data_IF_722982838515
#
_entry.id   IF_722982838515
#
_cell.length_a   1.000
_cell.length_b   1.000
_cell.length_c   1.000
_cell.angle_alpha   90.00
_cell.angle_beta   90.00
_cell.angle_gamma   90.00
#
_symmetry.space_group_name_H-M   'P 1'
#
loop_
_entity.id
_entity.type
_entity.pdbx_description
1 polymer ?
#
# COMPACT_ATOMS: atom_id res chain seq x y z
N UNK A 1 -22.77 0.07 0.89
CA UNK A 1 -22.93 1.08 0.43
C UNK A 1 -23.77 1.63 -0.32
N UNK A 2 -24.55 2.30 -0.01
CA UNK A 2 -26.02 3.31 -0.81
C UNK A 2 -25.32 3.61 -2.03
N UNK A 3 -25.73 3.44 -3.55
CA UNK A 3 -25.47 4.27 -4.94
C UNK A 3 -24.52 3.47 -5.66
N UNK A 4 -23.22 2.55 -4.72
CA UNK A 4 -22.07 2.26 -5.49
C UNK A 4 -22.75 0.36 -6.24
N UNK A 5 -22.19 0.66 -7.35
CA UNK A 5 -22.18 -0.97 -8.11
C UNK A 5 -20.89 -1.21 -8.86
N UNK A 6 -20.73 -2.12 -8.77
CA UNK A 6 -19.58 -2.84 -9.14
C UNK A 6 -19.96 -4.31 -10.31
N UNK A 7 -19.61 -3.99 -12.09
CA UNK A 7 -19.58 -5.30 -12.49
C UNK A 7 -18.73 -6.21 -12.74
N UNK A 8 -18.58 -7.05 -13.58
CA UNK A 8 -18.05 -8.44 -13.94
C UNK A 8 -16.82 -8.25 -14.29
N UNK A 9 -16.59 -7.08 -14.95
CA UNK A 9 -15.08 -6.32 -15.23
C UNK A 9 -14.33 -5.47 -14.41
N UNK A 10 -15.28 -5.32 -12.94
CA UNK A 10 -14.74 -4.54 -12.10
C UNK A 10 -14.32 -2.91 -12.11
N UNK A 11 -15.42 -2.51 -12.87
CA UNK A 11 -16.00 -0.99 -13.25
C UNK A 11 -16.47 -0.66 -12.04
N UNK A 12 -16.00 0.40 -11.40
CA UNK A 12 -17.19 1.06 -9.76
C UNK A 12 -17.99 2.24 -11.13
N UNK A 13 -19.57 2.04 -10.17
CA UNK A 13 -19.78 3.10 -10.67
C UNK A 13 -20.74 3.67 -9.17
N UNK A 14 -20.62 5.45 -8.74
CA UNK A 14 -21.72 5.71 -7.87
C UNK A 14 -22.45 6.42 -8.47
N UNK A 15 -23.84 6.04 -7.91
CA UNK A 15 -24.85 7.14 -8.16
C UNK A 15 -25.07 7.04 -9.82
N UNK A 16 -24.57 6.50 -10.74
CA UNK A 16 -24.66 6.21 -12.48
C UNK A 16 -23.24 6.98 -12.95
N UNK A 17 -22.52 7.70 -11.94
CA UNK A 17 -21.11 8.36 -12.79
C UNK A 17 -20.11 7.14 -12.87
N UNK A 18 -19.62 6.96 -13.39
CA UNK A 18 -18.02 6.46 -13.75
C UNK A 18 -17.17 6.36 -12.54
N UNK A 19 -16.63 5.56 -12.09
CA UNK A 19 -15.25 5.79 -11.40
C UNK A 19 -13.98 5.77 -12.15
N UNK A 20 -13.44 6.72 -12.59
CA UNK A 20 -12.19 7.05 -13.09
C UNK A 20 -10.51 7.04 -12.32
N UNK A 21 -11.09 7.42 -11.11
CA UNK A 21 -10.10 7.97 -10.17
C UNK A 21 -10.12 6.98 -8.94
N UNK A 22 -9.00 6.78 -8.23
CA UNK A 22 -8.73 6.03 -6.88
C UNK A 22 -8.05 6.87 -5.91
N UNK A 23 -8.01 7.40 -4.91
CA UNK A 23 -7.30 8.24 -3.94
C UNK A 23 -6.88 7.10 -2.74
N UNK A 24 -5.71 7.63 -1.77
CA UNK A 24 -5.52 6.68 -0.70
C UNK A 24 -4.75 8.44 -0.38
N UNK A 25 -5.69 8.28 1.03
CA UNK A 25 -5.22 9.94 2.06
C UNK A 25 -5.51 11.17 0.35
N UNK A 26 -6.28 11.05 -0.17
CA UNK A 26 -5.75 12.41 -0.98
C UNK A 26 -5.31 12.45 -2.25
N UNK A 27 -4.24 11.41 -2.33
CA UNK A 27 -3.14 10.89 -3.05
C UNK A 27 -3.41 10.09 -4.23
N UNK A 28 -3.29 10.54 -5.19
CA UNK A 28 -3.39 9.54 -6.46
C UNK A 28 -3.17 8.31 -6.57
N UNK A 29 -3.60 7.26 -6.64
CA UNK A 29 -3.26 5.70 -6.47
C UNK A 29 -3.15 5.20 -7.77
N UNK A 30 -1.58 4.96 -8.28
CA UNK A 30 -0.99 4.95 -9.35
C UNK A 30 -1.32 3.47 -9.61
N UNK A 31 -2.13 3.09 -10.36
CA UNK A 31 -2.59 1.50 -10.97
C UNK A 31 -3.23 2.23 -12.35
N UNK A 32 -2.93 1.77 -13.48
CA UNK A 32 -3.37 2.16 -14.87
C UNK A 32 -4.80 1.19 -14.88
N UNK A 33 -4.85 0.52 -13.84
CA UNK A 33 -6.56 -0.18 -13.97
C UNK A 33 -7.00 -0.09 -12.09
N UNK A 34 -6.47 0.37 -11.26
CA UNK A 34 -7.45 0.97 -9.96
C UNK A 34 -7.75 -0.56 -9.05
N UNK A 35 -7.96 -1.85 -10.06
CA UNK A 35 -8.55 -2.96 -9.09
C UNK A 35 -7.13 -3.76 -8.30
N UNK A 36 -6.28 -3.63 -8.55
CA UNK A 36 -5.03 -4.89 -8.11
C UNK A 36 -4.42 -4.12 -6.58
N UNK A 37 -5.02 -3.15 -6.17
CA UNK A 37 -4.53 -2.75 -4.93
C UNK A 37 -5.40 -2.31 -3.88
N UNK A 38 -6.70 -2.49 -4.45
CA UNK A 38 -8.18 -2.34 -3.64
C UNK A 38 -7.96 -4.27 -3.74
N UNK A 39 -7.40 -4.69 -4.02
CA UNK A 39 -7.18 -6.21 -3.50
C UNK A 39 -6.90 -6.51 -2.11
N UNK A 40 -5.60 -5.97 -2.29
CA UNK A 40 -5.04 -5.68 -1.36
C UNK A 40 -4.65 -4.96 -0.05
N UNK A 41 -6.20 -4.22 -0.14
CA UNK A 41 -6.13 -2.78 1.06
C UNK A 41 -6.66 -3.58 2.60
N UNK A 42 -6.31 -3.75 3.48
CA UNK A 42 -7.02 -4.49 4.60
C UNK A 42 -7.66 -3.58 5.02
N UNK A 43 -9.22 -4.08 5.01
CA UNK A 43 -10.40 -3.16 5.38
C UNK A 43 -9.99 -2.31 6.84
N UNK A 44 -9.14 -3.03 7.82
CA UNK A 44 -9.30 -2.77 8.99
C UNK A 44 -8.56 -1.79 9.30
N UNK A 45 -7.66 -0.92 8.14
CA UNK A 45 -7.05 0.15 8.29
C UNK A 45 -7.78 1.18 7.15
N UNK A 46 -8.91 1.00 7.04
CA UNK A 46 -9.63 1.92 6.51
C UNK A 46 -10.62 2.74 7.93
N UNK A 47 -10.59 4.23 7.63
CA UNK A 47 -11.41 4.71 8.71
C UNK A 47 -12.36 5.10 7.90
N UNK A 48 -12.66 5.50 6.80
CA UNK A 48 -13.86 5.89 6.08
C UNK A 48 -13.64 5.91 4.52
N UNK A 49 -14.48 6.11 3.25
CA UNK A 49 -14.68 6.47 2.22
C UNK A 49 -14.79 7.69 1.81
N UNK A 50 -14.79 8.56 0.62
CA UNK A 50 -15.18 9.79 0.33
C UNK A 50 -15.56 9.44 -1.10
N UNK A 51 -16.39 10.17 -1.42
CA UNK A 51 -17.00 10.15 -2.85
C UNK A 51 -17.09 11.64 -3.30
N UNK A 52 -16.10 11.97 -4.06
CA UNK A 52 -16.32 13.50 -4.82
C UNK A 52 -16.45 13.69 -6.18
N UNK A 53 -16.68 14.58 -7.00
CA UNK A 53 -16.38 14.69 -8.15
C UNK A 53 -14.90 14.53 -9.05
N UNK A 54 -14.56 13.96 -9.69
CA UNK A 54 -13.17 14.39 -10.27
C UNK A 54 -12.27 15.24 -10.57
N UNK A 55 -11.47 16.03 -10.16
CA UNK A 55 -11.16 17.09 -10.34
C UNK A 55 -9.83 16.85 -11.58
N UNK A 56 -9.29 17.93 -12.35
CA UNK A 56 -7.82 18.11 -12.93
C UNK A 56 -7.22 18.69 -12.08
N UNK A 57 -5.81 18.52 -12.49
CA UNK A 57 -4.70 19.05 -11.81
C UNK A 57 -4.86 20.81 -11.59
N UNK A 58 -5.44 21.33 -12.73
CA UNK A 58 -5.74 22.56 -13.06
C UNK A 58 -6.70 23.47 -11.91
N UNK A 59 -7.95 22.37 -11.75
CA UNK A 59 -9.10 23.12 -11.22
C UNK A 59 -8.84 22.39 -9.32
N UNK A 60 -8.19 21.43 -8.91
CA UNK A 60 -7.04 21.40 -8.01
C UNK A 60 -6.35 22.70 -7.34
N UNK A 61 -5.36 22.77 -8.16
CA UNK A 61 -4.56 23.73 -7.88
C UNK A 61 -5.18 25.19 -7.62
N UNK A 62 -6.08 25.48 -8.86
CA UNK A 62 -6.93 27.30 -8.60
C UNK A 62 -8.43 26.93 -7.30
N UNK A 63 -8.54 25.80 -7.08
CA UNK A 63 -9.89 25.75 -6.15
C UNK A 63 -10.98 25.77 -7.23
N UNK A 64 -10.88 25.45 -8.22
CA UNK A 64 -12.10 25.24 -9.20
C UNK A 64 -13.08 24.09 -9.06
N UNK A 65 -14.29 24.33 -9.02
CA UNK A 65 -15.46 23.17 -8.89
C UNK A 65 -14.93 22.58 -10.02
N UNK A 66 -15.10 21.42 -10.01
CA UNK A 66 -15.07 20.02 -11.03
C UNK A 66 -16.37 20.03 -12.33
N UNK A 67 -15.78 20.14 -13.41
CA UNK A 67 -16.68 19.79 -14.81
C UNK A 67 -16.83 18.66 -15.14
N UNK A 68 -15.82 17.34 -14.75
CA UNK A 68 -16.15 16.34 -14.64
C UNK A 68 -17.24 15.45 -14.21
N UNK A 69 -17.82 14.61 -15.13
CA UNK A 69 -18.93 13.92 -14.83
C UNK A 69 -18.17 12.21 -13.98
N UNK A 70 -17.21 12.25 -13.78
CA UNK A 70 -16.75 11.24 -13.29
C UNK A 70 -16.46 11.14 -11.82
N UNK A 71 -16.37 10.26 -10.69
CA UNK A 71 -16.08 10.12 -9.57
C UNK A 71 -15.02 9.93 -9.27
N UNK A 72 -14.50 10.36 -7.67
CA UNK A 72 -13.18 9.94 -7.71
C UNK A 72 -13.79 8.84 -6.22
N UNK A 73 -13.02 7.82 -5.88
CA UNK A 73 -13.07 7.33 -4.32
C UNK A 73 -11.47 7.64 -3.60
N UNK A 74 -12.10 8.02 -2.85
CA UNK A 74 -11.03 8.40 -1.47
C UNK A 74 -11.17 7.47 -0.13
N UNK A 75 -10.22 7.08 -0.41
CA UNK A 75 -9.93 5.86 1.04
C UNK A 75 -9.39 6.71 2.25
N UNK A 76 -9.83 7.33 2.73
CA UNK A 76 -9.15 7.42 4.04
C UNK A 76 -8.52 6.30 4.89
N UNK A 77 -7.32 6.09 5.38
CA UNK A 77 -6.56 5.24 6.22
C UNK A 77 -6.64 6.12 7.88
N UNK A 78 -7.13 5.09 8.67
CA UNK A 78 -7.25 5.45 9.85
C UNK A 78 -5.27 5.79 10.40
N UNK A 79 -4.39 6.89 10.79
CA UNK A 79 -3.39 7.46 11.07
C UNK A 79 -3.01 5.94 11.77
N UNK A 80 -3.98 6.21 12.99
CA UNK A 80 -3.76 5.83 14.18
C UNK A 80 -3.63 3.88 14.52
N UNK A 81 -3.91 3.62 13.07
CA UNK A 81 -3.81 2.35 12.19
C UNK A 81 -2.72 1.82 11.51
N UNK A 82 -2.23 3.03 11.19
CA UNK A 82 -0.58 3.45 10.18
C UNK A 82 0.40 3.07 10.76
N UNK A 83 0.50 1.96 11.78
CA UNK A 83 1.89 2.00 12.62
C UNK A 83 1.08 0.23 13.10
N UNK A 84 2.35 -0.48 13.29
CA UNK A 84 2.69 -1.45 13.51
C UNK A 84 3.93 -2.55 13.84
N UNK A 85 3.37 -3.95 14.15
CA UNK A 85 5.07 -4.53 13.95
C UNK A 85 4.83 -5.92 13.04
N UNK A 86 5.57 -6.18 12.30
CA UNK A 86 5.64 -6.88 11.23
C UNK A 86 6.77 -7.97 11.94
N UNK A 87 6.92 -9.21 12.58
CA UNK A 87 7.86 -10.01 12.60
C UNK A 87 7.90 -11.03 11.19
N UNK A 88 9.06 -11.74 11.14
CA UNK A 88 9.24 -12.69 10.63
C UNK A 88 10.12 -14.16 11.31
N UNK A 89 10.04 -15.11 11.47
CA UNK A 89 10.65 -16.06 11.83
C UNK A 89 10.83 -17.38 10.72
N UNK A 90 12.04 -17.71 10.56
CA UNK A 90 12.08 -19.23 9.96
C UNK A 90 13.33 -19.61 10.19
N UNK A 91 12.97 -21.34 10.46
CA UNK A 91 13.89 -22.25 10.65
C UNK A 91 13.64 -23.55 9.93
N UNK A 92 15.44 -23.68 9.70
CA UNK A 92 15.38 -24.68 8.64
C UNK A 92 16.34 -25.63 9.27
N UNK A 93 15.89 -26.86 9.25
CA UNK A 93 17.04 -28.12 9.20
C UNK A 93 17.18 -29.43 7.90
N UNK A 94 18.16 -29.58 7.15
CA UNK A 94 18.11 -30.59 6.47
C UNK A 94 18.94 -31.53 7.04
N UNK A 95 19.11 -33.18 5.46
CA UNK A 95 20.11 -34.03 5.88
C UNK A 95 21.37 -33.38 6.03
N UNK A 96 22.48 -34.18 6.71
CA UNK A 96 23.81 -33.42 6.76
C UNK A 96 23.90 -32.51 7.72
N UNK A 97 22.85 -32.50 8.81
CA UNK A 97 23.23 -31.68 9.87
C UNK A 97 23.27 -30.03 9.61
N UNK A 98 22.95 -29.62 8.58
CA UNK A 98 22.54 -28.27 7.70
C UNK A 98 21.59 -27.58 8.82
N UNK A 99 22.00 -25.86 9.05
CA UNK A 99 20.48 -25.76 9.40
C UNK A 99 20.89 -24.16 8.72
N UNK A 100 19.63 -23.50 9.37
CA UNK A 100 19.12 -21.81 9.06
C UNK A 100 18.50 -21.61 9.75
N UNK A 101 18.42 -20.35 10.13
CA UNK A 101 17.68 -19.48 10.97
C UNK A 101 17.30 -18.20 10.68
N UNK A 102 16.63 -17.88 10.78
CA UNK A 102 16.56 -16.17 10.16
C UNK A 102 15.29 -15.46 10.96
N UNK A 103 15.49 -14.33 12.05
CA UNK A 103 14.19 -13.35 12.44
C UNK A 103 14.62 -11.90 11.68
N UNK A 104 13.41 -11.66 11.38
CA UNK A 104 13.16 -10.21 10.77
C UNK A 104 11.81 -9.20 11.55
N UNK A 105 12.10 -8.29 12.48
CA UNK A 105 11.27 -7.89 13.38
C UNK A 105 11.42 -6.22 12.17
N UNK A 106 10.00 -5.40 12.03
CA UNK A 106 10.59 -4.57 11.38
C UNK A 106 8.98 -3.44 12.14
N UNK A 107 8.98 -2.50 12.32
CA UNK A 107 8.49 -1.57 13.43
C UNK A 107 8.01 -0.19 12.11
N UNK A 108 6.79 0.03 12.06
CA UNK A 108 6.43 1.29 11.36
C UNK A 108 5.53 1.77 12.08
N UNK A 109 5.43 3.36 11.64
CA UNK A 109 4.66 4.07 12.06
C UNK A 109 4.63 5.83 10.98
N UNK A 110 3.41 5.52 10.56
CA UNK A 110 3.09 7.00 9.36
C UNK A 110 4.47 6.50 8.49
N UNK A 111 5.21 7.73 8.35
CA UNK A 111 6.08 7.54 6.88
C UNK A 111 7.17 6.81 6.94
N UNK A 112 7.87 6.38 8.81
CA UNK A 112 8.82 6.07 9.07
C UNK A 112 8.83 4.47 9.04
N UNK A 113 9.71 3.85 8.79
CA UNK A 113 9.80 2.71 8.99
C UNK A 113 11.42 2.00 9.23
N UNK A 114 11.58 1.62 10.47
CA UNK A 114 12.84 0.45 10.99
C UNK A 114 12.32 -1.58 10.86
N UNK A 115 13.94 -1.49 10.63
CA UNK A 115 13.66 -2.80 10.28
C UNK A 115 15.01 -3.58 11.37
N UNK A 116 15.02 -4.65 11.97
CA UNK A 116 16.60 -5.58 12.22
C UNK A 116 16.29 -7.12 11.65
N UNK A 117 17.51 -7.58 11.07
CA UNK A 117 16.96 -8.74 10.74
C UNK A 117 18.13 -9.39 11.56
N UNK A 118 18.18 -10.48 11.95
CA UNK A 118 19.13 -11.86 12.26
C UNK A 118 19.09 -12.61 11.47
N UNK A 119 20.52 -13.20 11.31
CA UNK A 119 20.57 -14.56 10.21
C UNK A 119 21.49 -15.43 10.65
N UNK A 120 21.65 -16.70 10.96
CA UNK A 120 22.65 -17.68 10.88
C UNK A 120 22.66 -19.13 10.59
N UNK A 121 23.67 -19.43 9.64
CA UNK A 121 23.42 -20.76 8.99
C UNK A 121 24.52 -21.34 9.01
N UNK A 122 24.70 -22.35 8.50
CA UNK A 122 26.13 -23.50 8.58
C UNK A 122 26.35 -23.89 6.66
N UNK A 123 25.26 -23.97 6.12
CA UNK A 123 25.37 -24.61 4.34
C UNK A 123 26.34 -23.89 3.31
N UNK A 124 27.55 -23.16 3.73
CA UNK A 124 28.46 -22.46 3.21
C UNK A 124 28.17 -22.23 1.97
N UNK A 125 26.78 -21.70 1.31
CA UNK A 125 26.14 -21.20 0.70
C UNK A 125 26.72 -19.91 0.27
N UNK A 126 27.23 -19.07 -0.50
CA UNK A 126 27.97 -18.23 -1.10
C UNK A 126 26.65 -17.53 -1.50
N UNK A 127 25.79 -17.85 -1.59
CA UNK A 127 24.54 -16.99 -1.76
C UNK A 127 23.91 -16.10 -0.88
N UNK A 128 23.99 -16.58 0.01
CA UNK A 128 23.99 -15.10 1.18
C UNK A 128 24.87 -13.89 0.91
N UNK A 129 24.45 -13.43 0.49
CA UNK A 129 25.11 -11.65 0.24
C UNK A 129 24.05 -11.57 1.06
N UNK A 130 24.60 -10.85 2.32
CA UNK A 130 24.23 -9.86 3.14
C UNK A 130 23.62 -9.03 2.04
N UNK A 131 22.24 -8.91 1.52
CA UNK A 131 21.84 -7.47 0.88
C UNK A 131 21.26 -6.99 1.66
N UNK A 132 22.14 -6.28 2.47
CA UNK A 132 22.02 -4.91 3.26
C UNK A 132 21.21 -3.86 2.83
N UNK A 133 19.77 -4.45 2.33
CA UNK A 133 18.80 -2.88 2.27
C UNK A 133 18.76 -2.43 3.08
N UNK A 134 19.14 -1.48 3.61
CA UNK A 134 18.72 -0.22 4.51
C UNK A 134 18.28 0.51 3.37
N UNK A 135 17.06 0.23 2.74
CA UNK A 135 16.22 0.84 2.16
C UNK A 135 15.58 1.84 3.10
N UNK A 136 15.92 3.36 3.22
CA UNK A 136 14.89 4.04 3.84
C UNK A 136 14.38 4.67 3.01
N UNK A 137 12.95 4.71 2.83
CA UNK A 137 12.13 5.92 2.23
C UNK A 137 11.55 6.27 3.46
N UNK A 138 11.83 7.87 3.30
CA UNK A 138 10.96 8.51 4.22
C UNK A 138 9.92 8.70 2.91
N UNK A 139 9.05 8.38 3.13
CA UNK A 139 7.62 9.19 1.96
C UNK A 139 7.94 10.95 2.18
N UNK A 140 8.29 10.99 1.20
CA UNK A 140 8.83 12.30 1.15
C UNK A 140 10.18 12.93 0.09
N UNK A 141 10.56 11.48 -0.14
CA UNK A 141 11.38 11.94 -1.41
C UNK A 141 11.06 10.93 -2.43
N UNK A 142 10.09 11.80 -3.56
CA UNK A 142 9.78 10.85 -4.45
C UNK A 142 10.59 12.24 -5.68
N UNK A 143 11.76 11.63 -6.04
CA UNK A 143 12.44 12.38 -7.10
C UNK A 143 10.89 12.66 -8.45
N UNK A 144 10.66 14.04 -8.55
CA UNK A 144 9.89 14.18 -10.23
C UNK A 144 10.16 13.56 -11.04
#
# INVERSE_FOLDING_TARGET
MPGVQMDNDGKITINGKEVDQITINGKPFFDKNGKIALQNLPADIIKNIQFTTTKTKEEELSGKSSKSNNATINFNIDEKKNKGLISRLTLGYGSDKRYEGSGLISYFKNDTKISLLAASNNINSRDFRVMRFLTVWVAGEIPG
#
